data_IF_395453207967
#
_entry.id   IF_395453207967
#
_cell.length_a   1.000
_cell.length_b   1.000
_cell.length_c   1.000
_cell.angle_alpha   90.00
_cell.angle_beta   90.00
_cell.angle_gamma   90.00
#
_symmetry.space_group_name_H-M   'P 1'
#
loop_
_entity.id
_entity.type
_entity.pdbx_description
1 polymer ?
#
# COMPACT_ATOMS: atom_id res chain seq x y z
N UNK A 1 1.20 43.97 -5.05
CA UNK A 1 0.31 43.60 -3.99
C UNK A 1 1.06 41.91 -4.37
N UNK A 2 2.15 41.54 -3.38
CA UNK A 2 3.05 40.08 -3.12
C UNK A 2 1.62 38.51 -2.59
N UNK A 3 2.79 37.63 -3.31
CA UNK A 3 2.82 35.87 -3.21
C UNK A 3 1.44 35.41 -3.65
N UNK A 4 1.74 34.16 -4.54
CA UNK A 4 1.53 32.81 -3.88
C UNK A 4 2.37 31.95 -4.56
N UNK A 5 3.17 31.47 -4.12
CA UNK A 5 4.42 30.31 -4.14
C UNK A 5 3.18 29.21 -4.03
N UNK A 6 3.36 28.60 -4.85
CA UNK A 6 2.63 27.17 -4.98
C UNK A 6 3.55 26.12 -4.50
N UNK A 7 3.11 25.83 -3.37
CA UNK A 7 3.48 25.20 -2.96
C UNK A 7 3.94 23.22 -4.04
N UNK A 8 5.54 23.18 -3.76
CA UNK A 8 5.73 22.08 -4.16
C UNK A 8 5.52 21.02 -3.62
N UNK A 9 4.72 20.20 -4.22
CA UNK A 9 4.09 18.58 -3.61
C UNK A 9 5.50 18.39 -3.49
N UNK A 10 5.65 18.10 -2.44
CA UNK A 10 6.65 17.03 -2.20
C UNK A 10 6.19 15.52 -2.31
N UNK A 11 6.65 15.01 -3.89
CA UNK A 11 6.76 14.01 -4.31
C UNK A 11 7.55 12.93 -2.94
N UNK A 12 6.80 12.15 -2.51
CA UNK A 12 7.24 11.04 -1.80
C UNK A 12 8.45 9.81 -1.47
N UNK A 13 9.00 10.99 -2.50
CA UNK A 13 10.68 10.17 -3.05
C UNK A 13 12.05 10.60 -1.75
N UNK A 14 11.25 9.69 -0.75
CA UNK A 14 12.35 9.98 0.13
C UNK A 14 13.50 9.89 -0.22
N UNK A 15 14.08 11.21 -0.41
CA UNK A 15 15.84 10.92 -0.67
C UNK A 15 16.39 10.06 0.33
N UNK A 16 16.90 8.91 -0.35
CA UNK A 16 17.78 7.67 0.47
C UNK A 16 18.78 8.25 0.14
N UNK A 17 19.04 9.26 0.81
CA UNK A 17 20.48 9.44 1.39
C UNK A 17 21.05 9.09 2.95
N UNK A 18 20.43 8.09 3.00
CA UNK A 18 20.39 7.74 4.77
C UNK A 18 21.54 6.39 3.72
N UNK A 19 22.89 6.39 4.72
CA UNK A 19 23.66 5.17 5.13
C UNK A 19 22.73 3.95 4.33
N UNK A 20 23.15 3.56 3.43
CA UNK A 20 22.57 2.24 3.06
C UNK A 20 22.98 1.10 3.85
N UNK A 21 21.93 -0.15 4.20
CA UNK A 21 21.76 -0.80 5.17
C UNK A 21 23.17 -2.15 4.76
N UNK A 22 24.41 -2.27 5.92
CA UNK A 22 25.39 -3.10 5.34
C UNK A 22 24.78 -4.17 5.33
N UNK A 23 24.81 -5.26 4.59
CA UNK A 23 24.04 -6.32 4.03
C UNK A 23 25.18 -7.57 5.19
N UNK A 24 26.78 -7.43 5.17
CA UNK A 24 26.89 -7.93 6.70
C UNK A 24 26.72 -8.19 7.94
N UNK A 25 26.68 -6.93 7.89
CA UNK A 25 26.48 -6.09 9.48
C UNK A 25 25.01 -6.93 9.56
N UNK A 26 24.02 -6.66 8.57
CA UNK A 26 22.84 -6.88 9.09
C UNK A 26 22.35 -9.01 8.92
N UNK A 27 23.71 -8.79 8.09
CA UNK A 27 22.92 -10.64 8.22
C UNK A 27 23.96 -11.09 9.63
N UNK A 28 24.73 -10.82 10.15
CA UNK A 28 25.47 -10.73 11.09
C UNK A 28 24.69 -10.89 12.78
N UNK A 29 23.86 -9.45 12.66
CA UNK A 29 23.43 -9.45 13.69
C UNK A 29 21.86 -9.93 13.64
N UNK A 30 21.26 -10.29 12.39
CA UNK A 30 19.54 -11.58 12.42
C UNK A 30 20.39 -13.11 12.46
N UNK A 31 22.09 -13.07 12.36
CA UNK A 31 22.30 -14.93 12.89
C UNK A 31 22.31 -14.68 14.37
N UNK A 32 23.09 -13.98 15.18
CA UNK A 32 22.86 -13.49 16.22
C UNK A 32 22.16 -13.62 17.64
N UNK A 33 20.99 -13.00 16.40
CA UNK A 33 19.61 -13.09 17.01
C UNK A 33 18.60 -14.26 16.99
N UNK A 34 18.41 -15.25 15.69
CA UNK A 34 18.48 -16.55 15.18
C UNK A 34 18.86 -17.41 16.53
N UNK A 35 20.23 -17.53 17.12
CA UNK A 35 20.34 -18.10 18.24
C UNK A 35 20.41 -17.48 19.47
N UNK A 36 19.64 -16.62 19.81
CA UNK A 36 19.00 -16.33 21.01
C UNK A 36 17.26 -16.48 20.84
N UNK A 37 16.77 -16.98 19.93
CA UNK A 37 15.28 -17.29 19.17
C UNK A 37 14.39 -15.87 19.84
N UNK A 38 15.25 -14.55 20.06
CA UNK A 38 14.22 -13.24 20.42
C UNK A 38 13.54 -12.69 18.89
N UNK A 39 12.69 -12.31 19.85
CA UNK A 39 11.85 -11.44 18.80
C UNK A 39 12.19 -10.12 18.85
N UNK A 40 12.57 -9.50 17.83
CA UNK A 40 13.32 -8.03 17.86
C UNK A 40 12.06 -6.99 16.80
N UNK A 41 12.29 -5.84 16.76
CA UNK A 41 11.78 -4.80 15.98
C UNK A 41 13.18 -4.18 15.12
N UNK A 42 12.34 -3.69 14.19
CA UNK A 42 13.43 -2.75 13.30
C UNK A 42 14.17 -1.67 14.11
N UNK A 43 14.01 -0.88 15.29
CA UNK A 43 14.63 -0.28 16.03
C UNK A 43 15.59 -1.08 16.50
N UNK A 44 15.39 -2.10 17.18
CA UNK A 44 16.56 -3.37 17.61
C UNK A 44 17.80 -2.92 17.01
N UNK A 45 17.50 -3.86 15.63
CA UNK A 45 18.41 -3.96 14.63
C UNK A 45 19.25 -2.50 14.28
N UNK A 46 18.31 -1.57 14.20
CA UNK A 46 19.19 -0.31 13.66
C UNK A 46 19.94 0.58 14.89
N UNK A 47 19.61 0.36 16.19
CA UNK A 47 20.38 0.60 17.05
C UNK A 47 22.08 -0.26 17.40
N UNK A 48 22.00 -1.41 17.01
CA UNK A 48 22.92 -2.38 16.87
C UNK A 48 24.22 -2.16 15.58
N UNK A 49 23.10 -2.03 14.32
CA UNK A 49 23.83 -1.79 13.06
C UNK A 49 24.35 -0.23 13.06
N UNK A 50 23.82 0.37 13.88
CA UNK A 50 24.28 1.95 13.69
C UNK A 50 23.44 2.34 11.95
N UNK A 51 22.57 1.61 11.38
CA UNK A 51 21.68 1.98 10.40
C UNK A 51 20.17 3.07 10.87
N UNK A 52 19.90 3.98 9.67
CA UNK A 52 19.05 4.44 10.19
C UNK A 52 17.21 3.31 9.89
N UNK A 53 16.79 3.37 11.41
CA UNK A 53 15.22 3.11 11.36
C UNK A 53 14.45 2.22 10.01
N UNK A 54 14.31 3.54 9.45
CA UNK A 54 13.26 3.82 8.24
C UNK A 54 13.61 2.42 7.08
N UNK A 55 15.31 2.66 6.93
CA UNK A 55 15.45 1.93 6.13
C UNK A 55 15.85 0.40 6.06
N UNK A 56 15.85 -0.07 7.87
CA UNK A 56 16.22 -1.56 8.25
C UNK A 56 14.86 -2.04 8.38
N UNK A 57 13.84 -1.22 8.76
CA UNK A 57 12.13 -1.37 8.63
C UNK A 57 11.84 -2.03 7.23
N UNK A 58 11.96 -1.13 6.27
CA UNK A 58 11.59 -1.69 4.56
C UNK A 58 12.56 -2.98 4.37
N UNK A 59 13.57 -3.16 5.06
CA UNK A 59 14.78 -4.31 4.52
C UNK A 59 14.10 -5.62 5.53
N UNK A 60 13.46 -5.42 6.54
CA UNK A 60 12.99 -6.68 7.47
C UNK A 60 11.71 -6.93 6.66
N UNK A 61 10.52 -6.18 6.14
CA UNK A 61 9.76 -6.25 5.60
C UNK A 61 10.01 -7.38 4.43
N UNK A 62 10.99 -6.80 3.54
CA UNK A 62 10.98 -7.78 2.07
C UNK A 62 11.55 -8.90 2.72
N UNK A 63 12.58 -8.93 3.51
CA UNK A 63 13.20 -10.36 4.05
C UNK A 63 12.19 -11.54 4.89
N UNK A 64 10.89 -10.81 5.62
CA UNK A 64 9.77 -11.15 5.79
C UNK A 64 9.08 -11.94 4.57
N UNK A 65 9.49 -11.37 3.57
CA UNK A 65 8.52 -11.53 2.46
C UNK A 65 8.88 -12.61 1.77
N UNK A 66 10.12 -12.71 1.68
CA UNK A 66 11.30 -13.89 0.97
C UNK A 66 11.28 -15.15 1.91
N UNK A 67 10.60 -15.30 3.14
CA UNK A 67 10.93 -16.22 4.45
C UNK A 67 12.26 -16.06 4.98
N UNK A 68 13.26 -15.33 4.44
CA UNK A 68 14.40 -15.46 5.55
C UNK A 68 14.21 -14.71 6.93
N UNK A 69 13.04 -14.27 7.11
CA UNK A 69 12.96 -14.00 8.46
C UNK A 69 11.38 -13.96 8.89
N UNK A 70 11.09 -14.20 10.01
CA UNK A 70 9.42 -14.79 10.36
C UNK A 70 9.18 -13.93 11.11
N UNK A 71 8.09 -13.40 10.56
CA UNK A 71 6.57 -11.99 10.72
C UNK A 71 5.73 -12.51 11.74
N UNK A 72 6.55 -12.64 13.33
CA UNK A 72 5.09 -12.56 14.34
C UNK A 72 4.16 -12.16 14.69
N UNK A 73 4.40 -10.58 14.24
CA UNK A 73 3.39 -9.32 14.53
C UNK A 73 3.81 -8.36 13.90
N UNK A 74 2.90 -6.89 14.12
CA UNK A 74 3.00 -6.14 13.11
C UNK A 74 4.57 -5.26 13.73
N UNK A 75 5.25 -5.30 12.96
CA UNK A 75 6.85 -4.52 13.42
C UNK A 75 7.99 -5.49 14.23
N UNK A 76 6.86 -7.21 14.19
CA UNK A 76 8.10 -8.16 15.20
C UNK A 76 8.52 -8.86 14.11
N UNK A 77 9.73 -9.54 14.00
CA UNK A 77 10.39 -10.48 13.59
C UNK A 77 10.76 -11.58 14.48
N UNK A 78 11.59 -12.55 14.13
CA UNK A 78 11.99 -13.51 14.25
C UNK A 78 12.87 -13.67 13.48
N UNK A 79 13.97 -14.72 13.74
CA UNK A 79 15.44 -14.94 13.00
C UNK A 79 15.63 -16.22 12.89
N UNK A 80 14.77 -17.25 13.34
CA UNK A 80 14.80 -18.95 13.04
C UNK A 80 15.15 -19.24 11.95
N UNK A 81 14.34 -18.80 10.81
CA UNK A 81 14.70 -19.36 9.63
C UNK A 81 16.38 -18.84 9.10
N UNK A 82 17.09 -17.92 9.41
CA UNK A 82 18.32 -17.33 9.40
C UNK A 82 19.12 -18.34 10.06
N UNK A 83 19.18 -19.18 10.57
CA UNK A 83 20.16 -20.03 11.44
C UNK A 83 20.72 -21.37 10.07
N UNK A 84 19.75 -21.80 9.67
CA UNK A 84 19.88 -22.61 8.23
C UNK A 84 20.19 -21.68 7.26
N UNK A 85 20.15 -20.19 7.02
CA UNK A 85 20.60 -19.68 5.78
C UNK A 85 22.46 -19.30 5.66
N UNK A 86 22.84 -19.89 4.32
CA UNK A 86 24.19 -18.83 4.26
C UNK A 86 23.97 -17.54 3.77
N UNK A 87 25.40 -16.96 3.89
CA UNK A 87 25.35 -15.48 3.40
C UNK A 87 25.59 -15.29 1.90
N UNK A 88 25.91 -16.33 1.47
CA UNK A 88 25.24 -16.11 -0.30
C UNK A 88 23.81 -16.36 -0.31
N UNK A 89 22.72 -16.93 0.01
CA UNK A 89 21.54 -17.02 0.10
C UNK A 89 20.70 -15.79 0.72
N UNK A 90 21.48 -15.46 1.53
CA UNK A 90 21.01 -14.35 2.26
C UNK A 90 20.79 -12.71 1.65
N UNK A 91 22.11 -13.03 0.78
CA UNK A 91 22.54 -11.93 -0.09
C UNK A 91 21.56 -12.08 -1.69
N UNK A 92 20.99 -13.17 -1.60
CA UNK A 92 20.41 -13.00 -2.86
C UNK A 92 18.64 -13.07 -2.59
N UNK A 93 18.39 -13.54 -1.15
CA UNK A 93 17.04 -13.27 -0.22
C UNK A 93 17.08 -11.46 -0.07
N UNK A 94 18.09 -10.86 0.48
CA UNK A 94 18.07 -9.04 0.34
C UNK A 94 17.78 -8.79 -0.80
N UNK A 95 18.96 -9.48 -1.81
CA UNK A 95 18.42 -8.49 -3.36
C UNK A 95 17.17 -8.81 -4.00
N UNK A 96 16.49 -9.45 -3.47
CA UNK A 96 15.53 -9.63 -4.18
C UNK A 96 13.96 -8.43 -2.80
N UNK A 97 14.22 -8.75 -1.99
CA UNK A 97 13.40 -7.87 -0.88
C UNK A 97 14.20 -6.55 -1.10
N UNK A 98 15.25 -6.25 -1.69
CA UNK A 98 15.33 -4.48 -1.85
C UNK A 98 14.64 -3.99 -3.39
N UNK A 99 14.29 -5.02 -4.13
CA UNK A 99 13.30 -4.68 -5.38
C UNK A 99 12.06 -4.51 -4.75
N UNK A 100 11.60 -3.78 -4.58
CA UNK A 100 10.05 -3.07 -4.76
C UNK A 100 9.86 -4.15 -5.62
N UNK A 101 8.58 -4.97 -4.89
CA UNK A 101 8.00 -5.90 -6.37
C UNK A 101 7.27 -5.85 -7.19
N UNK A 102 8.00 -5.80 -8.07
CA UNK A 102 7.07 -5.86 -9.27
C UNK A 102 5.41 -5.44 -9.06
N UNK A 103 4.94 -5.94 -8.32
CA UNK A 103 3.57 -5.88 -7.84
C UNK A 103 2.93 -5.50 -6.92
N UNK A 104 3.95 -5.11 -5.99
CA UNK A 104 3.64 -3.62 -4.73
C UNK A 104 3.01 -2.69 -5.35
N UNK A 105 4.75 -2.26 -6.62
CA UNK A 105 4.62 -1.61 -7.41
C UNK A 105 3.49 -1.00 -7.84
N UNK A 106 3.06 -2.13 -9.04
CA UNK A 106 1.80 -1.86 -9.68
C UNK A 106 0.57 -1.92 -8.51
N UNK A 107 0.45 -2.29 -7.34
CA UNK A 107 -0.64 -1.98 -6.30
C UNK A 107 -0.78 -0.72 -6.11
N UNK A 108 0.27 -0.42 -5.69
CA UNK A 108 0.25 1.25 -4.99
C UNK A 108 0.26 2.19 -6.03
N UNK A 109 0.44 2.09 -7.48
CA UNK A 109 -0.57 2.36 -9.00
C UNK A 109 -1.76 2.62 -9.34
N UNK A 110 -1.91 1.55 -8.57
CA UNK A 110 -3.15 1.66 -8.93
C UNK A 110 -4.37 2.12 -7.91
N UNK A 111 -3.71 1.83 -6.35
CA UNK A 111 -4.54 2.39 -5.30
C UNK A 111 -4.44 4.10 -5.34
N UNK A 112 -3.55 4.40 -6.04
CA UNK A 112 -3.15 5.92 -6.59
C UNK A 112 -4.30 5.99 -7.66
N UNK A 113 -4.38 5.66 -8.61
CA UNK A 113 -5.16 5.66 -9.39
C UNK A 113 -7.08 5.42 -8.99
N UNK A 114 -7.22 4.53 -8.28
CA UNK A 114 -8.33 4.27 -7.51
C UNK A 114 -8.93 5.55 -6.61
N UNK A 115 -8.12 6.20 -5.39
CA UNK A 115 -8.21 6.95 -5.40
C UNK A 115 -8.26 8.40 -6.08
N UNK A 116 -7.88 8.71 -6.91
CA UNK A 116 -7.98 10.07 -8.36
C UNK A 116 -9.39 9.67 -8.55
N UNK A 117 -9.98 8.73 -8.85
CA UNK A 117 -10.85 8.21 -9.54
C UNK A 117 -12.06 8.64 -8.41
N UNK A 118 -12.37 7.96 -7.54
CA UNK A 118 -13.12 8.05 -5.99
C UNK A 118 -13.16 9.77 -5.60
N UNK A 119 -12.28 10.37 -5.78
CA UNK A 119 -12.22 11.84 -5.61
C UNK A 119 -12.59 12.95 -6.65
N UNK A 120 -12.66 12.39 -7.68
CA UNK A 120 -13.37 12.59 -9.01
C UNK A 120 -14.46 12.44 -9.12
N UNK A 121 -15.17 11.67 -8.51
CA UNK A 121 -16.46 10.78 -8.27
C UNK A 121 -17.19 12.07 -7.29
N UNK A 122 -16.86 11.80 -5.97
CA UNK A 122 -17.00 12.48 -4.65
C UNK A 122 -17.11 14.25 -5.71
N UNK A 123 -16.39 14.69 -6.21
CA UNK A 123 -16.51 16.15 -6.71
C UNK A 123 -17.63 16.15 -7.94
N UNK A 124 -17.73 15.48 -8.80
CA UNK A 124 -18.70 15.12 -9.64
C UNK A 124 -20.15 15.44 -8.39
N UNK A 125 -20.78 13.96 -7.39
CA UNK A 125 -21.34 14.01 -6.58
C UNK A 125 -21.81 15.06 -6.31
N UNK A 126 -20.82 15.82 -5.50
CA UNK A 126 -21.09 17.09 -4.39
C UNK A 126 -21.72 18.44 -5.16
N UNK A 127 -21.02 18.34 -6.68
CA UNK A 127 -22.02 19.84 -7.91
C UNK A 127 -23.29 19.59 -8.06
N UNK A 128 -23.55 18.44 -8.24
CA UNK A 128 -24.44 17.44 -8.96
C UNK A 128 -25.97 17.70 -7.38
N UNK A 129 -25.48 17.26 -6.66
CA UNK A 129 -26.17 18.09 -5.25
C UNK A 129 -26.59 19.19 -4.88
N UNK A 130 -25.58 20.59 -5.68
CA UNK A 130 -25.16 21.87 -5.32
C UNK A 130 -26.42 22.34 -6.20
N UNK A 131 -26.23 21.42 -7.63
CA UNK A 131 -27.47 21.93 -8.74
C UNK A 131 -28.57 21.50 -8.41
N UNK A 132 -28.69 20.33 -7.75
CA UNK A 132 -29.90 19.88 -7.50
C UNK A 132 -30.91 20.92 -6.66
N UNK A 133 -29.93 20.89 -5.35
CA UNK A 133 -30.74 21.97 -4.52
C UNK A 133 -30.79 23.65 -4.90
N UNK A 134 -30.05 23.91 -5.64
CA UNK A 134 -30.15 25.30 -6.55
C UNK A 134 -32.08 25.16 -7.12
N UNK A 135 -31.97 24.05 -8.05
CA UNK A 135 -33.62 24.06 -8.20
C UNK A 135 -34.46 23.70 -7.39
N UNK A 136 -34.30 23.43 -6.64
CA UNK A 136 -35.50 22.82 -5.24
C UNK A 136 -35.78 23.92 -4.76
N UNK A 137 -34.66 25.30 -4.42
CA UNK A 137 -34.97 26.30 -3.91
C UNK A 137 -35.43 27.05 -5.09
N UNK A 138 -35.37 27.33 -6.15
CA UNK A 138 -36.27 27.89 -6.89
C UNK A 138 -37.31 27.19 -7.06
N UNK A 139 -38.01 26.29 -7.52
CA UNK A 139 -39.20 25.43 -6.97
C UNK A 139 -39.94 26.11 -6.03
N UNK A 140 -39.24 25.76 -5.12
CA UNK A 140 -39.89 26.00 -3.53
C UNK A 140 -40.50 27.73 -3.77
N UNK A 141 -39.49 28.70 -4.11
CA UNK A 141 -39.74 29.95 -4.45
C UNK A 141 -41.38 30.23 -5.35
N UNK A 142 -41.33 29.22 -6.22
CA UNK A 142 -42.72 29.28 -7.30
C UNK A 142 -43.98 28.65 -6.55
N UNK A 143 -43.75 28.35 -5.68
CA UNK A 143 -44.78 27.12 -4.62
C UNK A 143 -44.75 25.50 -5.27
N UNK A 144 -43.79 25.06 -6.57
CA UNK A 144 -44.00 24.13 -7.22
C UNK A 144 -43.18 23.02 -6.40
N UNK A 145 -44.42 22.53 -5.81
CA UNK A 145 -43.94 20.77 -5.29
C UNK A 145 -43.30 19.80 -6.28
N UNK A 146 -42.01 19.81 -6.46
CA UNK A 146 -41.09 18.57 -7.41
C UNK A 146 -41.39 17.40 -7.27
N UNK A 147 -41.80 16.77 -5.96
CA UNK A 147 -42.56 15.14 -5.67
C UNK A 147 -41.67 14.82 -4.96
N UNK A 148 -41.27 13.69 -4.71
CA UNK A 148 -40.80 12.70 -3.73
C UNK A 148 -39.26 12.72 -4.52
N UNK A 149 -38.30 12.74 -4.07
CA UNK A 149 -36.48 12.13 -4.83
C UNK A 149 -36.88 10.50 -4.89
N UNK A 150 -36.60 10.36 -6.76
CA UNK A 150 -36.84 8.83 -6.72
C UNK A 150 -36.12 7.70 -5.85
N UNK A 151 -36.52 6.91 -5.34
CA UNK A 151 -36.04 6.49 -4.56
C UNK A 151 -34.86 5.56 -5.09
N UNK A 152 -33.80 5.18 -4.09
CA UNK A 152 -32.89 4.75 -4.98
C UNK A 152 -32.74 3.45 -4.97
N UNK A 153 -32.48 2.98 -6.06
CA UNK A 153 -32.70 1.32 -6.90
C UNK A 153 -31.60 0.63 -6.31
N UNK A 154 -31.87 -0.11 -5.43
CA UNK A 154 -30.57 -1.26 -4.79
C UNK A 154 -29.44 -1.83 -5.89
N UNK A 155 -28.68 -1.28 -5.74
CA UNK A 155 -27.11 -1.65 -6.53
C UNK A 155 -27.47 -3.03 -7.14
N UNK A 156 -27.44 -2.84 -8.80
CA UNK A 156 -27.31 -4.86 -9.15
C UNK A 156 -26.57 -5.51 -8.54
N UNK A 157 -27.27 -6.84 -8.21
CA UNK A 157 -26.34 -7.64 -6.95
C UNK A 157 -24.81 -7.97 -7.94
N UNK A 158 -24.57 -8.53 -7.84
CA UNK A 158 -23.08 -8.40 -8.52
C UNK A 158 -23.59 -9.58 -9.29
N UNK A 159 -23.21 -9.93 -10.36
CA UNK A 159 -23.83 -10.96 -11.61
C UNK A 159 -22.79 -12.08 -11.26
N UNK A 160 -23.94 -12.86 -10.85
CA UNK A 160 -23.54 -14.12 -11.36
C UNK A 160 -23.26 -14.69 -12.78
N UNK A 161 -21.91 -14.92 -12.59
CA UNK A 161 -21.17 -15.07 -14.33
C UNK A 161 -22.20 -16.16 -15.07
N UNK A 162 -22.57 -15.97 -15.97
CA UNK A 162 -22.92 -16.62 -17.17
C UNK A 162 -21.74 -17.09 -17.76
N UNK A 163 -21.29 -18.22 -17.34
CA UNK A 163 -20.27 -19.16 -17.61
C UNK A 163 -20.94 -19.97 -19.07
N UNK A 164 -20.37 -18.66 -20.44
CA UNK A 164 -20.34 -19.26 -21.67
C UNK A 164 -19.75 -20.62 -21.65
N UNK A 165 -20.44 -21.39 -21.83
CA UNK A 165 -19.89 -22.81 -22.29
C UNK A 165 -20.01 -22.94 -23.80
N UNK A 166 -18.86 -22.79 -24.04
CA UNK A 166 -18.36 -23.55 -25.14
C UNK A 166 -18.57 -25.07 -25.43
N UNK A 167 -19.22 -25.70 -25.99
CA UNK A 167 -18.62 -26.58 -26.74
C UNK A 167 -18.14 -26.90 -28.23
N UNK A 168 -16.97 -27.07 -27.61
CA UNK A 168 -16.31 -27.68 -28.95
C UNK A 168 -16.05 -29.08 -29.09
N UNK A 169 -17.30 -29.75 -30.15
CA UNK A 169 -16.43 -30.98 -30.59
C UNK A 169 -17.39 -31.91 -29.56
N UNK A 170 -18.16 -32.93 -30.17
CA UNK A 170 -17.90 -34.21 -30.95
C UNK A 170 -19.12 -34.77 -31.88
N UNK A 171 -19.10 -34.83 -33.32
CA UNK A 171 -18.72 -36.56 -33.69
C UNK A 171 -18.52 -35.93 -35.34
#
# INVERSE_FOLDING_TARGET
MKRSAGTRATTLGSDSSGVKVDRQVLFDELRKRAEGGEVFSAVDVALAIGAAEPQVARTLIGLGAEGAIEKVDVGKYRANPIADLDLPDFLKAFSRASKMDATRMRDISEIERLKKNNDVMRTRLLRAQAERDHYLAALQRHGIDPGPLAAEEPPPAPGTGVRGSDPSGQA
#
